data_IF_482999016546
#
_entry.id   IF_482999016546
#
_cell.length_a   1.000
_cell.length_b   1.000
_cell.length_c   1.000
_cell.angle_alpha   90.00
_cell.angle_beta   90.00
_cell.angle_gamma   90.00
#
_symmetry.space_group_name_H-M   'P 1'
#
loop_
_entity.id
_entity.type
_entity.pdbx_description
1 polymer ?
#
# COMPACT_ATOMS: atom_id res chain seq x y z
N UNK A 1 77.49 36.51 -23.56
CA UNK A 1 77.94 35.54 -24.29
C UNK A 1 76.06 34.89 -25.11
N UNK A 2 76.19 35.34 -26.59
CA UNK A 2 74.96 35.27 -27.09
C UNK A 2 74.73 33.49 -27.11
N UNK A 3 73.68 32.59 -26.55
CA UNK A 3 73.32 31.68 -27.07
C UNK A 3 72.04 31.37 -28.09
N UNK A 4 71.85 30.81 -29.43
CA UNK A 4 70.88 30.88 -29.90
C UNK A 4 69.94 30.04 -30.09
N UNK A 5 68.38 29.82 -30.17
CA UNK A 5 67.38 28.92 -30.39
C UNK A 5 68.19 27.61 -31.26
N UNK A 6 67.32 26.36 -30.76
CA UNK A 6 67.14 25.51 -31.83
C UNK A 6 66.09 25.08 -31.35
N UNK A 7 65.55 24.84 -32.55
CA UNK A 7 64.21 24.23 -32.72
C UNK A 7 63.80 22.83 -32.05
N UNK A 8 62.21 22.68 -31.90
CA UNK A 8 61.57 21.30 -31.35
C UNK A 8 60.85 21.12 -32.52
N UNK A 9 60.71 20.20 -33.18
CA UNK A 9 59.66 19.81 -33.78
C UNK A 9 59.08 19.22 -33.30
N UNK A 10 57.15 19.06 -33.91
CA UNK A 10 56.44 18.73 -32.95
C UNK A 10 55.84 16.92 -33.40
N UNK A 11 55.80 16.37 -32.46
CA UNK A 11 55.15 15.03 -32.40
C UNK A 11 53.59 15.06 -31.96
N UNK A 12 52.29 15.22 -32.82
CA UNK A 12 51.32 15.11 -32.83
C UNK A 12 50.32 13.84 -32.78
N UNK A 13 50.78 13.19 -31.65
CA UNK A 13 49.92 11.71 -31.09
C UNK A 13 48.86 12.03 -31.35
N UNK A 14 48.30 11.88 -32.33
CA UNK A 14 46.02 11.15 -32.19
C UNK A 14 46.12 10.29 -31.37
N UNK A 15 45.57 10.54 -30.42
CA UNK A 15 44.68 9.51 -29.70
C UNK A 15 43.45 9.43 -29.97
N UNK A 16 43.26 8.11 -30.59
CA UNK A 16 42.06 7.53 -31.36
C UNK A 16 41.16 7.26 -29.62
N UNK A 17 40.15 7.53 -29.70
CA UNK A 17 39.49 7.49 -28.93
C UNK A 17 38.20 6.35 -29.08
N UNK A 18 38.68 5.23 -28.62
CA UNK A 18 37.68 3.96 -29.26
C UNK A 18 36.08 3.99 -28.34
N UNK A 19 35.47 4.88 -28.62
CA UNK A 19 34.33 4.74 -28.12
C UNK A 19 33.37 3.32 -28.17
N UNK A 20 33.54 2.31 -27.53
CA UNK A 20 32.84 0.93 -27.14
C UNK A 20 31.55 1.04 -27.23
N UNK A 21 30.84 1.16 -28.05
CA UNK A 21 29.14 1.04 -27.95
C UNK A 21 29.24 -0.08 -27.53
N UNK A 22 28.77 -0.02 -26.15
CA UNK A 22 27.75 -1.35 -25.30
C UNK A 22 26.59 -0.99 -26.50
N UNK A 23 26.23 -2.20 -27.31
CA UNK A 23 24.90 -2.48 -27.22
C UNK A 23 23.70 -2.48 -26.11
N UNK A 24 23.20 -1.29 -25.62
CA UNK A 24 21.66 -1.53 -24.42
C UNK A 24 21.33 -2.81 -24.57
N UNK A 25 21.55 -4.36 -23.92
CA UNK A 25 20.28 -5.45 -24.40
C UNK A 25 19.33 -4.79 -24.17
N UNK A 26 18.47 -4.67 -25.03
CA UNK A 26 17.15 -4.53 -24.18
C UNK A 26 17.08 -6.09 -24.35
N UNK A 27 16.38 -6.16 -22.62
CA UNK A 27 15.99 -7.37 -21.88
C UNK A 27 14.14 -7.20 -22.48
N UNK A 28 14.29 -7.77 -23.47
CA UNK A 28 12.64 -8.10 -23.83
C UNK A 28 12.42 -8.72 -22.88
N UNK A 29 11.90 -8.78 -21.68
CA UNK A 29 11.85 -8.95 -20.52
C UNK A 29 9.88 -9.19 -21.22
N UNK A 30 9.45 -10.41 -20.95
CA UNK A 30 8.10 -10.87 -20.58
C UNK A 30 7.10 -9.87 -19.93
N UNK A 31 6.54 -8.86 -20.04
CA UNK A 31 6.01 -7.90 -19.27
C UNK A 31 5.10 -8.67 -18.20
N UNK A 32 5.23 -8.97 -17.12
CA UNK A 32 4.97 -9.46 -16.26
C UNK A 32 3.73 -8.93 -15.94
N UNK A 33 2.18 -9.95 -15.79
CA UNK A 33 1.05 -8.99 -15.00
C UNK A 33 0.77 -8.50 -13.68
N UNK A 34 0.38 -7.49 -13.62
CA UNK A 34 0.14 -7.05 -12.26
C UNK A 34 -0.66 -7.94 -11.68
N UNK A 35 -0.67 -8.55 -10.63
CA UNK A 35 -1.78 -9.45 -10.09
C UNK A 35 -1.72 -9.06 -8.08
N UNK A 36 -3.43 -8.81 -7.88
CA UNK A 36 -3.95 -8.80 -6.52
C UNK A 36 -4.68 -9.70 -6.05
N UNK A 37 -4.25 -10.24 -4.67
CA UNK A 37 -4.79 -10.96 -4.26
C UNK A 37 -5.50 -10.33 -2.76
N UNK A 38 -6.87 -10.75 -2.82
CA UNK A 38 -7.63 -9.60 -1.07
C UNK A 38 -7.26 -10.68 -0.75
N UNK A 39 -6.34 -10.86 0.80
CA UNK A 39 -6.10 -11.83 1.86
C UNK A 39 -7.44 -11.62 3.07
N UNK A 40 -7.57 -10.27 3.35
CA UNK A 40 -8.66 -10.25 4.18
C UNK A 40 -8.37 -8.65 4.68
N UNK A 41 -9.58 -7.99 4.95
CA UNK A 41 -9.06 -6.32 5.07
C UNK A 41 -8.49 -5.55 4.37
N UNK A 42 -7.49 -4.83 4.64
CA UNK A 42 -6.43 -4.18 4.05
C UNK A 42 -5.01 -4.55 3.59
N UNK A 43 -5.06 -6.53 4.19
CA UNK A 43 -4.18 -7.28 3.82
C UNK A 43 -4.17 -7.72 2.34
N UNK A 44 -3.52 -7.35 1.41
CA UNK A 44 -3.27 -7.53 0.01
C UNK A 44 -2.14 -8.42 -0.49
N UNK A 45 -1.82 -9.60 -0.83
CA UNK A 45 -0.71 -9.74 -1.87
C UNK A 45 -0.62 -9.43 -3.62
N UNK A 46 0.29 -8.44 -3.57
CA UNK A 46 0.74 -7.81 -4.82
C UNK A 46 1.35 -7.93 -5.47
N UNK A 47 1.81 -8.72 -7.02
CA UNK A 47 2.70 -8.45 -7.77
C UNK A 47 3.23 -8.00 -8.60
N UNK A 48 3.83 -7.15 -8.73
CA UNK A 48 4.33 -5.77 -9.31
C UNK A 48 5.59 -5.55 -9.53
N UNK A 49 6.24 -5.49 -11.32
CA UNK A 49 7.41 -5.01 -11.29
C UNK A 49 7.97 -6.47 -11.34
N UNK A 50 7.65 -7.93 -11.68
CA UNK A 50 8.36 -8.92 -10.84
C UNK A 50 8.64 -9.13 -9.44
N UNK A 51 7.99 -8.23 -8.19
CA UNK A 51 8.04 -8.28 -7.29
C UNK A 51 6.92 -8.59 -6.54
N UNK A 52 6.76 -9.65 -5.40
CA UNK A 52 5.74 -9.80 -4.59
C UNK A 52 5.73 -9.18 -2.95
N UNK A 53 5.18 -8.28 -2.92
CA UNK A 53 4.52 -7.34 -1.69
C UNK A 53 3.26 -8.11 -1.17
N UNK A 54 3.58 -7.82 -0.31
CA UNK A 54 2.58 -8.20 1.05
C UNK A 54 2.48 -7.26 2.22
N UNK A 55 0.80 -6.13 1.58
CA UNK A 55 0.39 -5.10 2.33
C UNK A 55 -0.14 -5.10 3.61
N UNK A 56 -0.25 -4.37 4.58
CA UNK A 56 -0.81 -4.23 5.61
C UNK A 56 -1.01 -5.66 6.40
N UNK A 57 -0.37 -6.45 6.44
CA UNK A 57 -0.37 -7.91 6.94
C UNK A 57 -0.77 -8.37 8.52
N UNK A 58 -2.15 -7.73 8.51
CA UNK A 58 -2.88 -8.73 9.85
C UNK A 58 -3.21 -9.73 9.70
N UNK A 59 -2.41 -11.00 10.16
CA UNK A 59 -2.80 -12.29 9.86
C UNK A 59 -3.20 -12.64 11.53
N UNK A 60 -3.33 -12.17 12.51
CA UNK A 60 -4.24 -12.53 13.21
C UNK A 60 -5.37 -14.04 13.35
N UNK A 61 -5.49 -15.01 13.40
CA UNK A 61 -7.01 -15.91 13.71
C UNK A 61 -7.85 -14.79 14.33
N UNK A 62 -9.12 -15.47 14.44
CA UNK A 62 -10.07 -14.89 15.18
C UNK A 62 -10.19 -15.07 16.75
N UNK A 63 -8.78 -16.22 17.20
CA UNK A 63 -9.00 -17.14 18.14
C UNK A 63 -8.04 -15.95 19.14
N UNK A 64 -7.25 -15.69 18.05
CA UNK A 64 -6.10 -13.95 18.78
C UNK A 64 -6.89 -12.59 18.86
N UNK A 65 -7.85 -12.56 18.43
CA UNK A 65 -9.12 -11.20 17.80
C UNK A 65 -8.95 -10.54 19.18
N UNK A 66 -9.29 -8.96 19.24
CA UNK A 66 -9.35 -8.30 19.92
C UNK A 66 -11.25 -7.71 19.89
N UNK A 67 -11.60 -7.14 20.76
CA UNK A 67 -12.71 -6.65 20.99
C UNK A 67 -12.51 -5.08 21.10
N UNK A 68 -13.24 -4.16 20.82
CA UNK A 68 -12.95 -2.70 21.48
C UNK A 68 -13.33 -2.65 22.77
N UNK A 69 -14.06 -3.55 23.52
CA UNK A 69 -14.05 -2.94 25.00
C UNK A 69 -12.41 -3.61 25.72
N UNK A 70 -11.62 -4.10 25.19
CA UNK A 70 -10.23 -4.22 25.89
C UNK A 70 -9.59 -3.46 25.39
N UNK A 71 -9.59 -2.75 24.60
CA UNK A 71 -8.92 -1.78 23.65
C UNK A 71 -8.98 -0.30 24.01
N UNK A 72 -7.64 0.13 23.34
CA UNK A 72 -7.79 1.89 24.04
C UNK A 72 -8.88 2.53 23.38
N UNK A 73 -9.51 2.05 22.80
CA UNK A 73 -11.06 2.71 21.38
C UNK A 73 -12.41 2.81 21.87
N UNK A 74 -12.41 1.42 23.05
CA UNK A 74 -13.57 1.07 24.43
C UNK A 74 -14.60 2.68 23.70
N UNK A 75 -14.41 3.94 24.50
CA UNK A 75 -15.35 4.94 24.44
C UNK A 75 -15.43 5.42 22.86
N UNK A 76 -14.62 5.05 22.16
CA UNK A 76 -14.88 5.66 20.75
C UNK A 76 -15.98 5.00 19.92
N UNK A 77 -16.51 3.71 20.33
CA UNK A 77 -17.48 3.08 19.06
C UNK A 77 -18.71 3.67 19.23
N UNK A 78 -18.60 4.17 18.18
CA UNK A 78 -20.42 4.86 17.56
C UNK A 78 -21.01 4.15 18.94
N UNK A 79 -21.71 2.67 18.07
CA UNK A 79 -23.07 1.47 18.34
C UNK A 79 -22.18 0.99 19.56
N UNK A 80 -22.80 0.99 20.38
CA UNK A 80 -22.36 -0.09 21.82
C UNK A 80 -22.30 -1.47 21.17
N UNK A 81 -22.95 -2.13 20.50
CA UNK A 81 -23.05 -2.99 20.16
C UNK A 81 -22.20 -4.25 19.67
N UNK A 82 -20.86 -3.13 18.81
CA UNK A 82 -20.04 -3.32 17.98
C UNK A 82 -19.12 -3.38 19.35
N UNK A 83 -18.98 -3.41 20.51
CA UNK A 83 -17.90 -3.18 22.02
C UNK A 83 -17.50 -4.62 21.66
N UNK A 84 -18.15 -5.88 22.04
CA UNK A 84 -18.09 -7.20 21.70
C UNK A 84 -18.25 -8.12 20.71
N UNK A 85 -17.84 -7.17 19.38
CA UNK A 85 -17.63 -8.17 18.28
C UNK A 85 -16.20 -8.82 18.11
N UNK A 86 -15.91 -9.36 18.25
CA UNK A 86 -14.22 -10.06 17.69
C UNK A 86 -13.40 -9.82 16.41
N UNK A 87 -12.53 -9.20 16.49
CA UNK A 87 -11.66 -8.52 15.74
C UNK A 87 -10.65 -9.10 15.10
N UNK A 88 -10.17 -10.18 13.87
CA UNK A 88 -10.75 -10.21 13.34
C UNK A 88 -12.22 -11.01 13.06
N UNK A 89 -13.14 -10.66 11.86
CA UNK A 89 -14.38 -11.52 12.22
C UNK A 89 -14.95 -12.19 10.94
N UNK A 90 -13.66 -12.35 10.35
CA UNK A 90 -13.24 -13.74 9.74
C UNK A 90 -12.13 -14.62 9.90
N UNK A 91 -11.55 -15.71 8.98
CA UNK A 91 -10.23 -16.22 9.42
C UNK A 91 -9.69 -16.00 7.78
N UNK A 92 -8.38 -15.86 7.85
CA UNK A 92 -7.89 -16.00 6.99
C UNK A 92 -7.98 -16.71 5.69
N UNK A 93 -8.60 -16.52 4.52
CA UNK A 93 -9.08 -17.43 3.47
C UNK A 93 -7.85 -18.51 3.05
N UNK A 94 -7.20 -18.93 2.96
CA UNK A 94 -5.90 -19.78 2.69
C UNK A 94 -4.84 -19.38 4.17
N UNK A 95 -3.85 -20.94 3.75
CA UNK A 95 -3.10 -21.14 5.08
C UNK A 95 -2.33 -20.09 5.55
N UNK A 96 -1.67 -20.09 6.18
CA UNK A 96 -0.94 -18.56 6.66
C UNK A 96 0.31 -18.93 6.21
N UNK A 97 0.87 -19.91 5.72
CA UNK A 97 2.47 -20.77 4.73
C UNK A 97 2.25 -20.17 3.91
N UNK A 98 1.24 -19.88 2.59
CA UNK A 98 0.52 -19.45 1.78
C UNK A 98 0.30 -18.11 1.50
N UNK A 99 -0.06 -17.31 2.87
CA UNK A 99 0.10 -16.19 2.28
C UNK A 99 1.38 -15.55 2.60
N UNK A 100 2.30 -16.20 3.30
CA UNK A 100 3.88 -15.37 3.40
C UNK A 100 4.53 -16.41 1.96
N UNK A 101 4.76 -16.95 1.67
CA UNK A 101 5.38 -18.06 0.31
C UNK A 101 5.84 -16.86 -0.53
N UNK A 102 7.06 -16.99 -0.71
CA UNK A 102 7.16 -16.01 -1.50
C UNK A 102 7.23 -14.46 -1.74
N UNK A 103 6.92 -13.67 -0.47
CA UNK A 103 7.07 -12.95 0.07
C UNK A 103 8.81 -11.80 0.10
N UNK A 104 8.65 -11.13 -1.22
CA UNK A 104 10.07 -10.38 -1.37
C UNK A 104 10.03 -8.98 -0.36
N UNK A 105 9.33 -8.31 -0.10
CA UNK A 105 9.02 -7.35 0.98
C UNK A 105 7.60 -6.97 1.68
N UNK A 106 7.43 -6.33 2.71
CA UNK A 106 5.98 -5.98 3.38
C UNK A 106 6.18 -3.97 3.13
N UNK A 107 4.85 -3.73 3.10
CA UNK A 107 4.79 -2.91 3.00
C UNK A 107 3.59 -2.50 4.01
N UNK A 108 3.81 -1.49 4.70
CA UNK A 108 2.62 -0.90 5.87
C UNK A 108 2.56 0.45 6.00
N UNK A 109 0.90 0.94 5.46
CA UNK A 109 0.29 1.99 5.41
C UNK A 109 0.37 2.80 6.28
N UNK A 110 -0.23 1.72 7.07
CA UNK A 110 -0.15 2.58 8.91
C UNK A 110 -0.09 2.12 10.06
N UNK A 111 0.58 2.13 11.19
CA UNK A 111 0.74 1.16 12.00
C UNK A 111 -0.51 1.52 12.86
N UNK A 112 -1.94 0.54 12.37
CA UNK A 112 -3.36 0.62 13.43
C UNK A 112 -3.23 -1.24 13.61
N UNK A 113 -4.11 -1.70 14.40
CA UNK A 113 -3.99 -2.79 15.14
C UNK A 113 -4.86 -3.51 14.02
N UNK A 114 -5.26 -3.64 13.08
CA UNK A 114 -6.32 -3.74 12.09
C UNK A 114 -5.70 -3.66 10.44
N UNK A 115 -4.53 -3.41 10.71
CA UNK A 115 -3.75 -3.25 9.37
C UNK A 115 -2.27 -4.44 10.03
N UNK A 116 -2.12 -4.37 10.94
CA UNK A 116 -0.40 -5.16 11.60
C UNK A 116 -0.95 -6.07 13.05
N UNK A 117 -0.56 -6.87 13.20
CA UNK A 117 -0.37 -7.70 14.07
C UNK A 117 0.12 -7.35 15.29
N UNK A 118 -0.52 -6.40 15.83
CA UNK A 118 -0.11 -5.97 17.60
C UNK A 118 -0.22 -6.80 18.72
N UNK A 119 0.99 -7.43 19.41
CA UNK A 119 1.04 -7.96 20.87
C UNK A 119 0.65 -6.68 21.78
N UNK A 120 0.07 -7.39 23.51
CA UNK A 120 0.00 -6.66 23.87
C UNK A 120 1.68 -5.52 24.71
N UNK A 121 3.00 -6.57 24.68
CA UNK A 121 4.01 -5.74 25.08
C UNK A 121 4.45 -4.74 23.95
N UNK A 122 3.32 -4.31 22.50
CA UNK A 122 3.65 -2.93 21.73
C UNK A 122 4.59 -3.71 20.95
N UNK A 123 5.29 -5.00 20.57
CA UNK A 123 6.13 -5.85 19.67
C UNK A 123 4.83 -5.85 18.78
N UNK A 124 5.43 -5.82 17.39
CA UNK A 124 4.45 -5.99 16.28
C UNK A 124 4.52 -7.19 14.81
N UNK A 125 3.80 -7.89 14.33
CA UNK A 125 4.20 -8.91 12.74
C UNK A 125 4.70 -10.14 13.66
N UNK A 126 4.17 -10.85 15.11
CA UNK A 126 5.00 -12.09 15.35
C UNK A 126 4.85 -12.96 14.43
N UNK A 127 4.36 -13.02 13.69
CA UNK A 127 4.15 -14.20 12.72
C UNK A 127 4.82 -14.12 11.04
N UNK A 128 5.35 -12.92 10.98
CA UNK A 128 6.15 -12.44 10.15
C UNK A 128 7.80 -12.53 10.03
N UNK A 129 8.33 -12.75 8.80
CA UNK A 129 10.19 -12.78 8.84
C UNK A 129 10.35 -12.55 8.82
N UNK A 130 11.23 -11.92 9.98
CA UNK A 130 12.05 -10.56 10.25
C UNK A 130 12.76 -10.12 9.36
N UNK A 131 13.66 -10.63 8.98
CA UNK A 131 14.83 -10.57 7.80
C UNK A 131 14.47 -10.36 6.39
N UNK A 132 13.08 -10.11 6.22
CA UNK A 132 12.04 -9.96 4.88
C UNK A 132 12.07 -8.22 5.07
N UNK A 133 12.83 -7.45 4.06
CA UNK A 133 12.48 -5.78 3.98
C UNK A 133 10.82 -5.72 4.24
N UNK A 134 10.61 -4.37 5.29
CA UNK A 134 9.26 -3.61 5.16
C UNK A 134 9.68 -2.77 5.33
N UNK A 135 8.99 -1.44 4.30
CA UNK A 135 8.54 0.06 4.65
C UNK A 135 7.08 0.15 4.84
N UNK A 136 7.69 1.28 5.76
CA UNK A 136 7.08 1.78 6.61
C UNK A 136 6.83 3.95 6.43
N UNK A 137 6.07 4.30 6.88
CA UNK A 137 5.59 5.63 6.21
C UNK A 137 6.21 6.81 6.84
N UNK A 138 6.71 6.72 7.96
CA UNK A 138 7.69 7.13 8.77
C UNK A 138 8.53 7.13 9.55
N UNK A 139 9.87 7.84 10.12
CA UNK A 139 10.24 7.39 11.28
C UNK A 139 10.21 6.72 12.80
N UNK A 140 8.80 7.24 13.23
CA UNK A 140 8.16 6.53 14.28
C UNK A 140 8.16 5.11 14.09
N UNK A 141 7.34 5.18 12.99
CA UNK A 141 7.00 3.70 12.60
C UNK A 141 8.46 2.33 12.36
N UNK A 142 9.71 3.05 12.10
CA UNK A 142 10.58 2.70 12.17
C UNK A 142 11.42 2.39 13.17
N UNK A 143 11.16 3.08 14.28
CA UNK A 143 11.26 2.73 15.29
C UNK A 143 10.78 1.78 16.52
N UNK A 144 9.60 1.46 15.85
CA UNK A 144 8.28 0.30 17.03
C UNK A 144 8.57 -0.95 16.05
N UNK A 145 8.82 -0.73 14.59
CA UNK A 145 9.03 -1.90 13.97
C UNK A 145 10.88 -2.41 14.07
N UNK A 146 11.67 -1.82 14.47
CA UNK A 146 12.95 -2.25 14.86
C UNK A 146 13.23 -3.02 15.89
N UNK A 147 12.52 -2.53 17.02
CA UNK A 147 11.91 -2.90 18.26
C UNK A 147 11.48 -4.35 18.55
N UNK A 148 10.85 -4.65 17.29
CA UNK A 148 10.43 -6.20 17.09
C UNK A 148 11.02 -6.83 16.08
N UNK A 149 12.34 -6.82 16.22
CA UNK A 149 13.24 -7.68 15.45
C UNK A 149 13.32 -7.70 13.88
N UNK A 150 12.75 -6.86 13.50
CA UNK A 150 12.99 -6.85 11.89
C UNK A 150 14.41 -5.54 11.62
N UNK A 151 15.35 -6.41 10.77
CA UNK A 151 16.49 -6.24 10.63
C UNK A 151 16.36 -4.62 9.93
N UNK A 152 15.71 -4.95 8.35
CA UNK A 152 15.24 -4.19 7.20
C UNK A 152 14.61 -3.21 7.12
N UNK A 153 14.10 -2.61 8.40
CA UNK A 153 12.98 -1.64 7.85
C UNK A 153 13.53 -0.04 7.07
N UNK A 154 13.03 0.37 6.46
CA UNK A 154 12.84 1.04 5.38
C UNK A 154 11.90 2.35 5.38
N UNK A 155 11.78 3.08 5.55
CA UNK A 155 10.90 4.21 4.85
C UNK A 155 10.34 4.76 3.33
N UNK A 156 8.86 4.64 2.88
CA UNK A 156 9.03 4.64 1.32
C UNK A 156 8.85 6.72 1.96
N UNK A 157 9.08 7.48 0.91
CA UNK A 157 8.97 8.83 0.76
C UNK A 157 8.20 9.67 -0.29
N UNK A 158 7.49 10.83 -0.33
CA UNK A 158 7.17 11.20 -1.19
C UNK A 158 8.05 11.93 -2.49
N UNK A 159 8.68 11.56 -2.25
CA UNK A 159 10.13 11.40 -3.73
C UNK A 159 9.98 9.83 -3.98
N UNK A 160 9.83 9.13 -3.60
CA UNK A 160 10.21 7.59 -3.56
C UNK A 160 11.02 6.70 -3.42
N UNK A 161 11.31 5.59 -2.79
CA UNK A 161 12.00 4.71 -2.90
C UNK A 161 12.30 3.37 -3.47
N UNK A 162 12.76 3.09 -4.32
CA UNK A 162 13.59 1.80 -5.45
C UNK A 162 13.20 0.99 -4.37
N UNK A 163 12.83 -0.47 -4.92
CA UNK A 163 13.30 -1.45 -4.44
C UNK A 163 13.01 -2.58 -5.54
N UNK A 164 14.12 -3.14 -5.86
CA UNK A 164 14.61 -3.79 -7.04
C UNK A 164 14.33 -3.08 -8.36
N UNK A 165 13.24 -3.39 -8.96
CA UNK A 165 12.75 -2.70 -9.96
C UNK A 165 11.73 -2.01 -9.81
N UNK A 166 10.94 -1.51 -8.89
CA UNK A 166 9.98 -1.04 -8.21
C UNK A 166 10.01 0.21 -7.45
N UNK A 167 9.35 1.11 -7.70
CA UNK A 167 9.89 2.29 -7.25
C UNK A 167 8.13 2.52 -5.88
N UNK A 168 8.49 2.90 -4.87
CA UNK A 168 6.97 2.79 -3.92
C UNK A 168 7.41 4.30 -3.17
N UNK A 169 6.29 4.90 -3.88
CA UNK A 169 6.05 6.48 -3.58
C UNK A 169 4.68 6.95 -2.29
N UNK A 170 5.61 7.45 -1.49
CA UNK A 170 4.37 7.49 -0.34
C UNK A 170 3.13 8.55 -0.54
N UNK A 171 1.96 8.69 -0.60
CA UNK A 171 0.81 9.94 -1.00
C UNK A 171 0.32 9.70 0.30
N UNK A 172 0.01 11.28 0.20
CA UNK A 172 -1.71 11.91 1.40
C UNK A 172 -2.28 10.76 1.47
N UNK A 173 -3.00 10.84 2.84
CA UNK A 173 -4.19 10.33 3.26
C UNK A 173 -4.97 11.25 4.41
N UNK A 174 -6.17 11.57 4.30
CA UNK A 174 -6.36 11.58 5.68
C UNK A 174 -7.28 10.74 6.31
N UNK A 175 -6.93 10.39 7.10
CA UNK A 175 -7.41 9.48 7.87
C UNK A 175 -8.85 9.58 9.26
N UNK A 176 -9.86 10.28 8.56
CA UNK A 176 -10.53 10.86 9.77
C UNK A 176 -11.31 12.27 9.07
N UNK A 177 -12.61 12.16 9.28
CA UNK A 177 -13.72 13.36 8.85
C UNK A 177 -13.62 14.51 9.62
N UNK A 178 -13.26 14.40 11.06
CA UNK A 178 -13.48 15.31 12.38
C UNK A 178 -11.66 15.58 12.49
N UNK A 179 -10.98 14.67 13.78
CA UNK A 179 -9.90 14.67 13.82
C UNK A 179 -8.77 13.53 13.51
N UNK A 180 -8.17 13.42 13.21
CA UNK A 180 -7.17 13.01 12.60
C UNK A 180 -7.13 11.63 13.26
N UNK A 181 -7.07 10.21 13.37
CA UNK A 181 -6.66 9.12 13.83
C UNK A 181 -5.20 8.62 13.67
N UNK A 182 -4.44 9.42 14.07
CA UNK A 182 -2.94 9.25 13.72
C UNK A 182 -2.90 9.06 11.85
N UNK A 183 -1.28 8.97 12.29
CA UNK A 183 -0.36 8.93 10.42
C UNK A 183 -1.11 8.15 9.71
N UNK A 184 -1.81 8.34 8.44
CA UNK A 184 -1.35 7.38 7.49
C UNK A 184 -1.03 7.87 6.41
N UNK A 185 -0.87 7.05 5.46
CA UNK A 185 -0.42 7.57 4.02
C UNK A 185 -0.84 5.97 2.83
N UNK A 186 -1.14 6.30 1.88
CA UNK A 186 -1.01 5.47 0.69
C UNK A 186 0.07 5.12 -0.05
N UNK A 187 0.29 4.05 -0.60
CA UNK A 187 1.73 4.04 -1.42
C UNK A 187 1.28 4.08 -3.36
N UNK A 188 2.05 4.39 -4.09
CA UNK A 188 2.03 4.46 -5.53
C UNK A 188 3.20 4.43 -6.00
N UNK A 189 2.57 2.82 -6.92
CA UNK A 189 3.87 1.85 -7.23
C UNK A 189 4.08 1.97 -8.79
N UNK A 190 4.95 2.07 -9.24
CA UNK A 190 5.71 2.35 -10.59
C UNK A 190 6.86 1.52 -10.62
N UNK A 191 6.73 0.52 -12.36
CA UNK A 191 8.18 0.38 -12.55
C UNK A 191 8.46 0.55 -13.84
N UNK A 192 9.43 0.66 -14.81
CA UNK A 192 10.08 0.22 -15.70
C UNK A 192 9.44 -1.20 -16.36
N UNK A 193 9.42 -2.11 -15.89
CA UNK A 193 8.34 -3.13 -16.32
C UNK A 193 7.35 -3.53 -17.34
N UNK A 194 6.96 -2.67 -15.89
CA UNK A 194 5.01 -2.06 -16.28
C UNK A 194 4.76 -0.44 -17.02
N UNK A 195 3.23 -1.31 -17.45
CA UNK A 195 2.73 -0.40 -18.14
C UNK A 195 1.69 0.66 -17.85
N UNK A 196 1.17 -0.15 -16.62
CA UNK A 196 0.58 0.53 -15.37
C UNK A 196 1.00 0.74 -14.02
N UNK A 197 0.21 1.69 -13.54
CA UNK A 197 0.65 2.37 -12.22
C UNK A 197 -0.42 1.71 -11.26
N UNK A 198 0.02 1.18 -10.54
CA UNK A 198 -0.75 0.75 -8.75
C UNK A 198 -0.72 1.80 -7.97
N UNK A 199 -2.13 2.67 -7.30
CA UNK A 199 -2.25 3.18 -6.30
C UNK A 199 -3.06 2.54 -5.04
N UNK A 200 -2.13 2.35 -4.30
CA UNK A 200 -3.41 1.94 -2.60
C UNK A 200 -3.56 3.25 -1.86
N UNK A 201 -4.03 3.87 -1.64
CA UNK A 201 -4.66 4.74 -1.20
C UNK A 201 -4.82 4.53 0.25
N UNK A 202 -4.41 3.86 1.09
CA UNK A 202 -4.85 3.21 2.30
C UNK A 202 -6.04 3.54 3.40
N UNK A 203 -5.22 3.95 4.62
CA UNK A 203 -6.87 4.88 4.98
C UNK A 203 -6.75 5.72 4.47
N UNK A 204 -7.84 6.44 4.11
CA UNK A 204 -8.19 7.70 3.41
C UNK A 204 -9.89 7.95 3.23
N UNK A 205 -9.90 9.15 3.52
CA UNK A 205 -11.80 9.71 2.94
C UNK A 205 -10.96 10.43 1.87
N UNK A 206 -12.31 10.41 0.90
CA UNK A 206 -12.40 11.42 -0.28
C UNK A 206 -11.89 13.03 0.29
N UNK A 207 -10.75 13.72 -0.16
CA UNK A 207 -10.62 15.47 0.06
C UNK A 207 -9.61 15.91 -1.10
N UNK A 208 -9.46 17.05 -1.22
CA UNK A 208 -8.73 18.07 -2.07
C UNK A 208 -7.41 17.26 -2.68
N UNK A 209 -6.90 17.12 -1.11
CA UNK A 209 -5.42 16.58 -1.65
C UNK A 209 -4.98 15.28 -2.04
N UNK A 210 -6.41 14.17 -2.08
CA UNK A 210 -6.68 12.49 -2.61
C UNK A 210 -6.88 12.87 -4.20
N UNK A 211 -7.97 13.82 -4.22
CA UNK A 211 -8.26 14.37 -5.65
C UNK A 211 -7.35 15.01 -6.42
N UNK A 212 -6.50 15.97 -6.03
CA UNK A 212 -5.06 16.50 -6.33
C UNK A 212 -4.06 15.04 -7.34
N UNK A 213 -4.03 14.46 -6.41
CA UNK A 213 -2.74 13.29 -5.94
C UNK A 213 -3.30 12.42 -7.34
N UNK A 214 -4.54 12.28 -6.97
CA UNK A 214 -5.00 11.63 -8.00
C UNK A 214 -5.28 12.22 -10.26
N UNK A 215 -5.35 13.16 -9.88
CA UNK A 215 -5.24 13.90 -10.98
C UNK A 215 -3.55 13.91 -11.99
N UNK A 216 -2.72 14.09 -10.81
CA UNK A 216 -1.39 14.17 -10.94
C UNK A 216 -0.82 13.25 -11.28
N UNK A 217 -0.93 11.74 -10.63
CA UNK A 217 -0.53 10.58 -10.65
C UNK A 217 -1.23 9.56 -11.67
N UNK A 218 -2.52 9.84 -12.10
CA UNK A 218 -3.56 9.32 -12.78
C UNK A 218 -2.99 7.23 -13.20
N UNK A 219 -2.98 6.87 -11.97
CA UNK A 219 -3.15 5.41 -11.45
C UNK A 219 -4.05 4.81 -12.65
N UNK A 220 -3.42 3.75 -13.22
CA UNK A 220 -4.23 2.30 -13.98
C UNK A 220 -5.30 1.52 -13.06
N UNK A 221 -4.68 1.18 -11.41
CA UNK A 221 -5.18 0.88 -10.65
C UNK A 221 -5.52 1.42 -9.57
N UNK A 222 -6.08 1.35 -8.87
CA UNK A 222 -6.68 1.96 -7.81
C UNK A 222 -7.47 0.74 -6.86
N UNK A 223 -7.02 0.67 -5.54
CA UNK A 223 -7.13 -0.11 -4.16
C UNK A 223 -7.49 1.18 -2.93
N UNK A 224 -8.52 0.79 -2.89
CA UNK A 224 -9.11 1.92 -1.31
C UNK A 224 -9.96 1.17 -0.61
N UNK A 225 -10.06 1.58 0.80
CA UNK A 225 -10.37 0.82 1.92
C UNK A 225 -11.89 1.76 2.02
N UNK A 226 -13.15 0.66 1.83
CA UNK A 226 -14.37 1.47 1.72
C UNK A 226 -15.22 1.06 2.82
N UNK A 227 -14.68 0.31 3.62
CA UNK A 227 -16.01 0.11 4.66
C UNK A 227 -16.95 0.99 5.62
N UNK A 228 -16.23 2.15 5.22
CA UNK A 228 -17.02 3.42 5.82
C UNK A 228 -17.11 3.37 7.47
N UNK A 229 -15.68 2.61 7.67
CA UNK A 229 -15.77 2.65 9.44
C UNK A 229 -15.44 4.10 10.13
N UNK A 230 -15.89 4.13 11.47
CA UNK A 230 -16.54 5.29 12.24
C UNK A 230 -16.17 5.26 13.31
N UNK A 231 -15.38 5.97 14.20
CA UNK A 231 -15.13 6.14 15.64
C UNK A 231 -15.88 8.17 16.15
N UNK A 232 -16.41 8.07 17.47
CA UNK A 232 -16.78 9.03 17.87
C UNK A 232 -15.92 10.88 17.44
N UNK A 233 -14.55 10.62 18.23
CA UNK A 233 -13.87 11.58 18.14
C UNK A 233 -13.25 11.79 16.63
N UNK A 234 -13.38 10.84 15.65
CA UNK A 234 -12.34 11.23 14.19
C UNK A 234 -13.33 10.88 13.37
N UNK A 235 -14.56 10.58 13.47
CA UNK A 235 -15.69 10.99 12.57
C UNK A 235 -14.96 9.39 11.59
N UNK A 236 -15.70 9.44 10.27
CA UNK A 236 -15.55 8.60 8.94
C UNK A 236 -14.18 8.59 8.89
N UNK A 237 -13.69 7.13 9.04
CA UNK A 237 -12.22 7.26 8.78
C UNK A 237 -11.29 6.99 7.16
N UNK A 238 -12.30 5.81 6.65
CA UNK A 238 -12.06 5.70 5.19
C UNK A 238 -13.39 5.85 4.84
N UNK A 239 -12.78 5.46 3.23
CA UNK A 239 -14.28 6.28 2.16
C UNK A 239 -15.35 5.52 2.33
N UNK A 240 -16.58 6.17 2.30
CA UNK A 240 -17.91 5.72 1.81
C UNK A 240 -18.30 5.59 0.55
N UNK A 241 -19.12 5.35 0.18
CA UNK A 241 -20.21 5.19 -1.39
C UNK A 241 -20.11 6.35 -2.15
N UNK A 242 -20.17 7.19 -1.04
CA UNK A 242 -19.93 8.63 -2.62
C UNK A 242 -18.12 8.90 -2.50
N UNK A 243 -17.49 8.60 -1.50
CA UNK A 243 -15.98 8.56 -1.56
C UNK A 243 -15.53 8.05 -2.82
N UNK A 244 -16.42 6.74 -2.98
CA UNK A 244 -16.13 5.77 -3.88
C UNK A 244 -16.38 5.90 -5.48
N UNK A 245 -17.57 6.58 -5.57
CA UNK A 245 -18.13 7.10 -6.39
C UNK A 245 -17.35 8.50 -6.95
N UNK A 246 -16.42 9.07 -5.80
CA UNK A 246 -15.76 10.37 -6.20
C UNK A 246 -14.70 9.67 -6.77
N UNK A 247 -13.70 8.95 -6.37
CA UNK A 247 -12.63 8.02 -6.92
C UNK A 247 -12.91 7.59 -8.80
N UNK A 248 -14.38 7.09 -8.71
CA UNK A 248 -14.61 6.49 -10.16
C UNK A 248 -14.62 7.58 -10.94
N UNK A 249 -14.68 8.78 -10.73
CA UNK A 249 -15.67 10.22 -11.32
C UNK A 249 -14.22 10.62 -11.97
N UNK A 250 -13.21 10.64 -10.53
CA UNK A 250 -11.76 11.55 -11.03
C UNK A 250 -10.92 10.60 -11.92
N UNK A 251 -11.06 9.33 -11.80
CA UNK A 251 -10.03 8.09 -12.38
C UNK A 251 -11.07 6.92 -13.49
N UNK A 252 -11.68 8.07 -14.24
CA UNK A 252 -12.85 7.19 -15.47
C UNK A 252 -11.66 6.28 -16.13
N UNK A 253 -11.01 6.18 -16.23
CA UNK A 253 -10.47 4.92 -17.13
C UNK A 253 -9.21 3.96 -16.05
N UNK A 254 -9.28 3.88 -15.06
CA UNK A 254 -8.96 3.28 -13.89
C UNK A 254 -9.92 1.92 -13.40
N UNK A 255 -9.24 0.75 -13.08
CA UNK A 255 -9.91 0.09 -12.39
C UNK A 255 -9.39 0.41 -11.15
N UNK A 256 -10.81 0.35 -10.42
CA UNK A 256 -11.13 0.70 -9.40
C UNK A 256 -11.36 -0.67 -7.91
N UNK A 257 -10.83 -1.24 -6.82
CA UNK A 257 -10.92 -2.26 -6.13
C UNK A 257 -11.27 -1.89 -4.89
N UNK A 258 -12.51 -1.98 -4.57
CA UNK A 258 -12.75 -2.10 -2.67
C UNK A 258 -12.21 -3.11 -1.91
N UNK A 259 -11.19 -2.45 -1.27
CA UNK A 259 -11.08 -3.07 0.33
C UNK A 259 -11.18 -2.90 1.38
N UNK A 260 -10.77 -3.58 2.28
CA UNK A 260 -10.79 -2.81 4.32
C UNK A 260 -12.68 -3.61 4.30
N UNK A 261 -13.31 -4.88 3.54
CA UNK A 261 -14.34 -5.08 4.07
C UNK A 261 -14.66 -6.19 4.85
N UNK A 262 -15.92 -6.08 5.65
CA UNK A 262 -16.89 -7.60 6.41
C UNK A 262 -15.34 -8.16 7.40
N UNK A 263 -14.84 -7.06 7.92
CA UNK A 263 -13.33 -7.46 8.77
C UNK A 263 -13.54 -7.13 10.32
N UNK A 264 -13.82 -5.61 10.24
CA UNK A 264 -14.16 -4.73 11.75
C UNK A 264 -14.99 -4.25 12.15
N UNK A 265 -15.48 -4.45 12.98
CA UNK A 265 -16.84 -4.31 13.94
C UNK A 265 -17.19 -2.87 13.57
N UNK A 266 -16.12 -1.73 13.63
CA UNK A 266 -16.56 -0.36 13.14
C UNK A 266 -17.14 -0.04 12.10
N UNK A 267 -17.18 -0.95 11.01
CA UNK A 267 -17.28 -0.56 9.51
C UNK A 267 -19.01 -0.15 9.62
N UNK A 268 -19.45 0.56 9.00
CA UNK A 268 -21.10 0.69 8.14
C UNK A 268 -21.49 0.66 7.25
N UNK A 269 -20.39 -0.17 6.17
CA UNK A 269 -20.89 -1.00 5.27
C UNK A 269 -20.06 -1.82 4.80
N UNK A 270 -20.43 -3.50 4.51
CA UNK A 270 -20.72 -4.22 4.03
C UNK A 270 -20.24 -4.66 2.64
N UNK A 271 -19.21 -5.63 1.78
CA UNK A 271 -19.40 -5.64 0.18
C UNK A 271 -20.88 -5.56 -0.46
N UNK A 272 -21.64 -6.09 0.54
CA UNK A 272 -23.13 -6.38 0.04
C UNK A 272 -23.69 -4.88 0.23
N UNK A 273 -23.97 -4.27 0.95
CA UNK A 273 -24.21 -2.62 1.05
C UNK A 273 -23.57 -1.58 0.04
N UNK A 274 -22.45 -1.82 0.34
CA UNK A 274 -21.59 -0.70 -0.90
C UNK A 274 -21.47 -1.41 -2.22
N UNK A 275 -21.85 -2.76 -2.47
CA UNK A 275 -22.52 -2.66 -4.14
C UNK A 275 -23.89 -2.20 -4.60
N UNK A 276 -24.62 -2.41 -3.56
CA UNK A 276 -26.23 -2.03 -3.37
C UNK A 276 -26.14 -0.68 -3.83
N UNK A 277 -25.22 0.17 -3.03
CA UNK A 277 -25.50 1.69 -2.31
C UNK A 277 -24.79 2.33 -4.30
N UNK A 278 -23.50 1.45 -4.46
CA UNK A 278 -23.00 1.95 -5.68
C UNK A 278 -23.76 1.53 -7.21
N UNK A 279 -24.78 0.19 -7.04
CA UNK A 279 -25.82 -0.04 -8.46
C UNK A 279 -26.82 1.11 -8.17
N UNK A 280 -27.41 1.99 -7.04
CA UNK A 280 -28.39 3.28 -6.78
C UNK A 280 -27.56 4.43 -7.52
N UNK A 281 -26.07 4.56 -7.39
CA UNK A 281 -25.23 5.63 -7.63
C UNK A 281 -24.84 5.24 -9.21
N UNK A 282 -25.31 4.41 -10.06
CA UNK A 282 -24.91 4.25 -11.51
C UNK A 282 -23.09 3.56 -11.42
N UNK A 283 -22.36 3.10 -10.31
CA UNK A 283 -21.35 2.92 -10.42
C UNK A 283 -20.80 1.63 -9.99
N UNK A 284 -21.65 0.82 -9.31
CA UNK A 284 -21.18 -0.69 -9.35
C UNK A 284 -20.13 -1.34 -10.56
N UNK A 285 -20.48 -1.46 -11.66
CA UNK A 285 -20.04 -1.71 -12.91
C UNK A 285 -18.45 -1.15 -12.98
N UNK A 286 -18.24 -0.39 -12.28
CA UNK A 286 -16.82 0.66 -12.14
C UNK A 286 -15.73 -0.08 -11.03
N UNK A 287 -16.03 -0.81 -10.36
CA UNK A 287 -15.30 -1.41 -8.86
C UNK A 287 -15.71 -2.44 -8.72
N UNK A 288 -14.32 -3.15 -8.59
CA UNK A 288 -14.31 -4.62 -8.56
C UNK A 288 -13.88 -4.79 -6.80
N UNK A 289 -15.33 -5.88 -6.55
CA UNK A 289 -15.09 -6.17 -4.69
C UNK A 289 -14.34 -7.25 -4.66
N UNK A 290 -13.27 -7.96 -4.48
CA UNK A 290 -12.92 -8.99 -4.44
C UNK A 290 -13.45 -9.98 -3.22
N UNK A 291 -13.28 -10.89 -2.70
CA UNK A 291 -13.99 -11.71 -1.85
C UNK A 291 -12.58 -12.30 -1.31
N UNK A 292 -12.50 -12.71 -0.45
CA UNK A 292 -11.17 -12.43 0.80
C UNK A 292 -10.70 -14.20 -0.33
N UNK A 293 -9.51 -14.36 -0.82
CA UNK A 293 -8.40 -15.28 -1.25
C UNK A 293 -8.67 -15.40 -2.58
N UNK A 294 -9.68 -14.35 -2.88
CA UNK A 294 -9.96 -14.13 -4.41
C UNK A 294 -8.66 -13.25 -4.82
N UNK A 295 -8.42 -13.57 -6.51
CA UNK A 295 -7.20 -13.16 -7.19
C UNK A 295 -7.94 -12.31 -8.37
N UNK A 296 -7.10 -11.36 -8.92
CA UNK A 296 -7.23 -10.47 -10.25
C UNK A 296 -5.75 -10.17 -11.07
N UNK A 297 -5.85 -10.45 -12.36
CA UNK A 297 -4.99 -9.78 -12.60
C UNK A 297 -4.93 -8.59 -14.05
N UNK A 298 -4.00 -8.22 -14.35
CA UNK A 298 -4.11 -6.96 -15.23
C UNK A 298 -2.61 -6.75 -16.21
#
# INVERSE_FOLDING_TARGET
MKLTRKEFIGGTAAFAAASHFFPALAMSGKKEAIKIRQIRNATLRVRFGGVEFLIDPWLASKAEGMTFRKGPFATEVVDPAQLDIVMPMCELPIPLADVLSGVDAYVLTHLHPDHFDMAPDGTVGAKLDKGVPIFVQNEREVGVIRHSGFSDVRTFTDEGVSFRSVTLKRTYAKHGTKEPCGPASGVFFTSPSETKALWILGDTIWCDEVAKTMAELKPDVVILNACAAQLKTYGRLIMDDADVESVCRAAPNATVIASHMDTVAHASLTRKTLKTALERRGFASRVLMLDDGEECTF
#
